data_IF_000504333866
#
_entry.id   IF_000504333866
#
_cell.length_a   1.000
_cell.length_b   1.000
_cell.length_c   1.000
_cell.angle_alpha   90.00
_cell.angle_beta   90.00
_cell.angle_gamma   90.00
#
_symmetry.space_group_name_H-M   'P 1'
#
loop_
_entity.id
_entity.type
_entity.pdbx_description
1 polymer ?
#
# COMPACT_ATOMS: atom_id res chain seq x y z
N UNK A 1 -16.35 -24.36 -24.87
CA UNK A 1 -17.74 -24.05 -24.48
C UNK A 1 -17.51 -22.17 -23.93
N UNK A 2 -18.00 -21.11 -24.78
CA UNK A 2 -17.97 -19.90 -24.12
C UNK A 2 -18.31 -19.84 -22.43
N UNK A 3 -17.46 -19.60 -21.63
CA UNK A 3 -17.18 -19.43 -21.16
C UNK A 3 -17.95 -17.98 -20.19
N UNK A 4 -19.30 -18.17 -19.45
CA UNK A 4 -19.88 -16.85 -18.93
C UNK A 4 -18.97 -16.04 -18.13
N UNK A 5 -18.29 -14.92 -18.43
CA UNK A 5 -17.55 -14.19 -17.98
C UNK A 5 -18.43 -13.56 -16.45
N UNK A 6 -17.34 -13.68 -15.47
CA UNK A 6 -18.02 -13.11 -13.74
C UNK A 6 -18.93 -12.22 -13.84
N UNK A 7 -18.76 -10.95 -15.11
CA UNK A 7 -19.27 -9.88 -15.02
C UNK A 7 -20.62 -9.98 -14.93
N UNK A 8 -20.82 -11.29 -16.22
CA UNK A 8 -22.08 -11.38 -16.51
C UNK A 8 -23.06 -12.08 -15.36
N UNK A 9 -22.60 -12.51 -14.47
CA UNK A 9 -23.15 -13.52 -13.51
C UNK A 9 -23.49 -12.73 -12.34
N UNK A 10 -24.68 -13.25 -12.14
CA UNK A 10 -25.90 -12.61 -10.77
C UNK A 10 -25.44 -12.49 -9.44
N UNK A 11 -25.11 -11.61 -9.28
CA UNK A 11 -24.14 -11.51 -7.52
C UNK A 11 -24.26 -12.85 -6.60
N UNK A 12 -25.49 -13.26 -6.57
CA UNK A 12 -25.51 -14.58 -5.25
C UNK A 12 -25.03 -16.14 -6.20
N UNK A 13 -24.96 -16.18 -7.26
CA UNK A 13 -24.42 -16.99 -7.96
C UNK A 13 -22.96 -16.66 -7.90
N UNK A 14 -22.13 -15.71 -7.95
CA UNK A 14 -21.17 -15.28 -8.46
C UNK A 14 -20.10 -15.20 -7.11
N UNK A 15 -20.63 -15.29 -5.86
CA UNK A 15 -20.23 -15.63 -5.20
C UNK A 15 -20.33 -16.79 -4.55
N UNK A 16 -21.22 -17.75 -4.84
CA UNK A 16 -21.18 -19.33 -4.84
C UNK A 16 -20.15 -19.63 -5.44
N UNK A 17 -19.66 -19.21 -6.61
CA UNK A 17 -18.76 -19.80 -7.65
C UNK A 17 -17.71 -18.92 -7.38
N UNK A 18 -17.34 -18.06 -7.19
CA UNK A 18 -16.03 -17.47 -6.70
C UNK A 18 -15.38 -18.43 -5.23
N UNK A 19 -16.30 -18.70 -4.16
CA UNK A 19 -16.40 -19.56 -3.25
C UNK A 19 -15.93 -20.71 -3.80
N UNK A 20 -16.65 -21.84 -4.56
CA UNK A 20 -16.12 -22.94 -4.75
C UNK A 20 -14.59 -23.18 -5.24
N UNK A 21 -14.68 -22.07 -6.51
CA UNK A 21 -13.13 -22.18 -6.95
C UNK A 21 -12.05 -21.99 -5.92
N UNK A 22 -12.19 -21.12 -5.13
CA UNK A 22 -11.01 -20.63 -4.24
C UNK A 22 -11.15 -21.81 -3.00
N UNK A 23 -12.36 -22.15 -2.65
CA UNK A 23 -12.43 -23.98 -1.63
C UNK A 23 -11.48 -24.77 -2.23
N UNK A 24 -11.65 -25.20 -3.39
CA UNK A 24 -11.62 -26.73 -4.40
C UNK A 24 -9.89 -26.72 -4.33
N UNK A 25 -9.25 -26.33 -4.61
CA UNK A 25 -8.07 -26.23 -4.76
C UNK A 25 -6.89 -26.36 -3.75
N UNK A 26 -7.60 -25.90 -2.81
CA UNK A 26 -6.62 -25.54 -1.70
C UNK A 26 -7.27 -26.66 -0.04
N UNK A 27 -8.16 -27.08 -0.56
CA UNK A 27 -8.71 -27.63 0.75
C UNK A 27 -9.05 -26.23 2.03
N UNK A 28 -9.56 -24.98 1.76
CA UNK A 28 -9.41 -24.24 3.16
C UNK A 28 -10.73 -23.54 2.87
N UNK A 29 -11.22 -23.06 4.07
CA UNK A 29 -13.07 -22.35 4.36
C UNK A 29 -12.42 -21.05 3.66
N UNK A 30 -13.05 -20.53 3.18
CA UNK A 30 -12.88 -19.24 2.35
C UNK A 30 -14.30 -17.70 3.23
N UNK A 31 -14.14 -17.35 3.60
CA UNK A 31 -14.52 -15.78 3.81
C UNK A 31 -14.33 -14.84 3.39
N UNK A 32 -15.50 -13.73 3.63
CA UNK A 32 -15.71 -12.50 3.07
C UNK A 32 -17.01 -12.62 2.09
N UNK A 33 -16.67 -11.54 0.98
CA UNK A 33 -15.81 -10.61 0.87
C UNK A 33 -15.04 -9.36 1.49
N UNK A 34 -13.97 -9.00 1.83
CA UNK A 34 -14.28 -7.84 2.34
C UNK A 34 -14.19 -6.70 1.45
N UNK A 35 -14.75 -5.50 1.22
CA UNK A 35 -14.70 -4.67 0.33
C UNK A 35 -14.26 -3.36 0.71
N UNK A 36 -12.96 -3.70 -0.21
CA UNK A 36 -11.78 -2.12 0.00
C UNK A 36 -12.50 -1.46 -1.18
N UNK A 37 -12.10 0.15 -1.30
CA UNK A 37 -12.64 0.97 -2.90
C UNK A 37 -11.89 0.39 -4.34
N UNK A 38 -11.36 -0.11 -4.48
CA UNK A 38 -10.98 -0.60 -5.91
C UNK A 38 -11.17 -2.23 -5.96
N UNK A 39 -11.03 -2.95 -5.23
CA UNK A 39 -11.14 -4.27 -5.35
C UNK A 39 -11.96 -5.03 -4.32
N UNK A 40 -12.02 -6.25 -4.62
CA UNK A 40 -12.36 -7.41 -3.10
C UNK A 40 -11.99 -8.23 -2.95
N UNK A 41 -11.33 -8.61 -1.37
CA UNK A 41 -10.39 -9.37 -0.84
C UNK A 41 -11.16 -10.86 -0.33
N UNK A 42 -11.31 -12.08 -0.67
CA UNK A 42 -11.14 -13.28 -0.20
C UNK A 42 -10.44 -13.79 0.73
N UNK A 43 -10.64 -14.31 1.98
CA UNK A 43 -9.46 -14.77 3.12
C UNK A 43 -9.90 -16.20 3.01
N UNK A 44 -8.89 -17.31 3.23
CA UNK A 44 -8.72 -18.21 2.56
C UNK A 44 -8.43 -19.19 3.51
N UNK A 45 -8.82 -19.62 4.80
CA UNK A 45 -7.77 -20.58 5.71
C UNK A 45 -7.76 -21.99 5.42
N UNK A 46 -6.66 -22.31 5.29
CA UNK A 46 -6.14 -23.82 5.02
C UNK A 46 -5.70 -24.40 6.28
N UNK A 47 -5.45 -23.98 7.82
CA UNK A 47 -4.83 -24.39 8.59
C UNK A 47 -5.00 -23.44 9.65
N UNK A 48 -5.09 -23.70 10.79
CA UNK A 48 -5.17 -22.72 12.16
C UNK A 48 -3.75 -21.56 12.13
N UNK A 49 -2.94 -21.79 11.36
CA UNK A 49 -1.92 -21.04 10.98
C UNK A 49 -1.75 -20.08 9.92
N UNK A 50 -1.97 -21.00 8.33
CA UNK A 50 -1.76 -20.72 7.53
C UNK A 50 -3.04 -20.31 7.20
N UNK A 51 -3.03 -18.69 6.55
CA UNK A 51 -4.81 -17.95 5.58
C UNK A 51 -3.86 -17.41 4.44
N UNK A 52 -4.61 -17.31 3.23
CA UNK A 52 -4.52 -16.06 2.31
C UNK A 52 -5.06 -15.41 2.12
N UNK A 53 -4.93 -13.99 1.03
CA UNK A 53 -5.38 -13.53 0.85
C UNK A 53 -5.77 -13.66 -1.00
N UNK A 54 -6.99 -13.88 -1.34
CA UNK A 54 -7.41 -13.83 -2.47
C UNK A 54 -8.62 -11.91 -3.32
N UNK A 55 -7.25 -11.42 -3.89
CA UNK A 55 -7.59 -10.02 -4.16
C UNK A 55 -8.07 -9.94 -5.97
N UNK A 56 -9.52 -9.24 -6.07
CA UNK A 56 -9.87 -9.21 -7.11
C UNK A 56 -10.26 -7.98 -7.35
N UNK A 57 -10.68 -6.98 -8.67
CA UNK A 57 -11.01 -5.96 -9.08
C UNK A 57 -12.50 -5.97 -8.88
N UNK A 58 -13.02 -5.17 -8.10
CA UNK A 58 -14.54 -5.26 -8.18
C UNK A 58 -15.32 -5.09 -9.33
N UNK A 59 -16.03 -6.72 -9.54
CA UNK A 59 -16.43 -6.91 -10.67
C UNK A 59 -17.99 -6.02 -11.26
N UNK A 60 -18.59 -5.40 -9.84
CA UNK A 60 -20.20 -4.73 -10.48
C UNK A 60 -19.26 -2.93 -10.53
N UNK A 61 -17.98 -2.90 -10.62
CA UNK A 61 -17.76 -1.27 -11.06
C UNK A 61 -17.41 -1.68 -12.56
N UNK A 62 -17.44 -2.61 -13.44
CA UNK A 62 -17.06 -2.84 -14.73
C UNK A 62 -18.36 -3.05 -15.56
N UNK A 63 -19.82 -2.33 -16.07
CA UNK A 63 -20.79 -2.32 -16.25
C UNK A 63 -20.82 -2.66 -17.79
N UNK A 64 -19.78 -3.23 -18.15
CA UNK A 64 -19.28 -3.50 -20.00
C UNK A 64 -17.76 -4.15 -20.06
N UNK A 65 -17.74 -4.73 -21.61
CA UNK A 65 -16.28 -5.17 -21.75
C UNK A 65 -15.36 -4.24 -21.61
N UNK A 66 -15.53 -3.32 -22.17
CA UNK A 66 -14.40 -2.35 -21.94
C UNK A 66 -13.88 -1.80 -20.63
N UNK A 67 -14.64 -1.91 -19.45
CA UNK A 67 -14.40 -1.69 -18.53
C UNK A 67 -13.59 -2.45 -17.85
N UNK A 68 -14.17 -3.70 -17.91
CA UNK A 68 -13.67 -4.74 -17.41
C UNK A 68 -12.24 -5.12 -17.97
N UNK A 69 -12.12 -4.96 -19.94
CA UNK A 69 -10.42 -5.07 -19.98
C UNK A 69 -9.27 -4.28 -19.14
N UNK A 70 -9.93 -2.47 -18.66
CA UNK A 70 -9.66 -2.16 -17.90
C UNK A 70 -9.32 -2.26 -16.38
N UNK A 71 -10.08 -3.07 -16.17
CA UNK A 71 -9.89 -3.67 -14.73
C UNK A 71 -9.03 -4.73 -14.99
N UNK A 72 -8.46 -5.60 -15.94
CA UNK A 72 -7.87 -6.56 -15.33
C UNK A 72 -6.31 -6.21 -16.21
N UNK A 73 -6.34 -4.94 -17.05
CA UNK A 73 -4.93 -4.26 -17.40
C UNK A 73 -4.30 -3.77 -16.27
N UNK A 74 -4.94 -3.23 -15.36
CA UNK A 74 -4.81 -2.74 -14.03
C UNK A 74 -4.33 -4.13 -13.07
N UNK A 75 -4.63 -5.13 -12.87
CA UNK A 75 -4.30 -6.11 -11.79
C UNK A 75 -2.90 -6.61 -12.82
N UNK A 76 -3.12 -6.79 -14.27
CA UNK A 76 -1.81 -7.22 -15.01
C UNK A 76 -0.45 -6.21 -14.67
N UNK A 77 -0.68 -4.71 -14.71
CA UNK A 77 0.00 -4.10 -14.13
C UNK A 77 0.29 -3.94 -13.03
N UNK A 78 -0.37 -4.29 -11.99
CA UNK A 78 0.20 -4.99 -10.35
C UNK A 78 0.83 -5.75 -10.33
N UNK A 79 0.83 -7.15 -11.05
CA UNK A 79 1.53 -7.96 -11.11
C UNK A 79 2.89 -8.09 -11.64
N UNK A 80 2.60 -7.69 -12.78
CA UNK A 80 4.25 -7.09 -13.39
C UNK A 80 5.38 -6.00 -12.66
N UNK A 81 4.31 -5.15 -12.01
CA UNK A 81 5.17 -3.96 -11.23
C UNK A 81 5.79 -4.40 -9.63
N UNK A 82 4.57 -5.35 -8.88
CA UNK A 82 5.40 -6.50 -7.67
C UNK A 82 6.24 -7.35 -7.98
N UNK A 83 6.14 -7.98 -9.34
CA UNK A 83 7.02 -9.21 -9.86
C UNK A 83 8.52 -8.60 -10.03
N UNK A 84 8.63 -6.90 -10.66
CA UNK A 84 10.02 -6.64 -10.34
C UNK A 84 10.36 -6.01 -9.35
N UNK A 85 9.75 -6.01 -8.34
CA UNK A 85 9.93 -6.04 -6.81
C UNK A 85 9.92 -7.06 -6.19
N UNK A 86 10.52 -8.60 -7.17
CA UNK A 86 11.16 -9.53 -6.39
C UNK A 86 11.74 -9.75 -5.77
N UNK A 87 11.78 -9.95 -3.99
CA UNK A 87 12.74 -10.49 -3.04
C UNK A 87 12.91 -9.22 -2.26
N UNK A 88 12.41 -7.83 -2.80
CA UNK A 88 12.08 -7.02 -1.77
C UNK A 88 11.44 -7.13 -0.36
N UNK A 89 12.10 -7.44 1.01
CA UNK A 89 11.58 -7.91 1.87
C UNK A 89 10.54 -7.04 2.55
N UNK A 90 10.47 -5.53 2.46
CA UNK A 90 8.69 -5.33 2.66
C UNK A 90 8.03 -5.06 1.52
N UNK A 91 7.89 -5.51 0.56
CA UNK A 91 6.80 -5.84 -0.54
C UNK A 91 6.12 -6.86 -0.33
N UNK A 92 4.86 -6.64 -0.67
CA UNK A 92 3.60 -7.60 -0.13
C UNK A 92 3.93 -8.50 -1.73
N UNK A 93 4.33 -9.42 -1.72
CA UNK A 93 4.27 -10.53 -2.80
C UNK A 93 3.10 -11.28 -2.59
N UNK A 94 2.36 -11.54 -4.10
CA UNK A 94 1.73 -12.98 -4.05
C UNK A 94 2.86 -14.10 -4.82
N UNK A 95 1.83 -15.03 -4.75
CA UNK A 95 2.98 -16.70 -4.99
C UNK A 95 1.73 -16.69 -6.35
N UNK A 96 0.81 -16.62 -6.82
CA UNK A 96 -0.18 -16.87 -7.67
C UNK A 96 -1.09 -16.36 -7.90
N UNK A 97 -1.87 -16.06 -9.47
CA UNK A 97 -3.12 -16.13 -10.42
C UNK A 97 -3.78 -17.08 -10.50
N UNK A 98 -5.06 -16.54 -10.18
CA UNK A 98 -6.50 -18.07 -10.36
C UNK A 98 -6.78 -16.92 -11.28
N UNK A 99 -7.29 -17.82 -12.45
CA UNK A 99 -8.70 -17.34 -13.08
C UNK A 99 -9.98 -18.09 -12.49
N UNK A 100 -10.72 -16.74 -12.50
CA UNK A 100 -12.34 -17.61 -12.35
C UNK A 100 -13.37 -17.27 -13.27
N UNK A 101 -14.04 -17.45 -14.31
CA UNK A 101 -14.73 -17.19 -15.27
C UNK A 101 -14.33 -15.72 -16.06
N UNK A 102 -12.82 -16.07 -16.33
CA UNK A 102 -12.50 -15.01 -17.23
C UNK A 102 -11.79 -13.79 -16.19
N UNK A 103 -12.05 -13.74 -14.87
CA UNK A 103 -11.43 -12.66 -13.93
C UNK A 103 -10.28 -13.25 -13.21
N UNK A 104 -9.24 -12.21 -13.16
CA UNK A 104 -7.64 -12.31 -12.27
C UNK A 104 -8.03 -12.43 -10.76
N UNK A 105 -7.33 -13.69 -10.11
CA UNK A 105 -7.88 -13.72 -8.54
C UNK A 105 -6.15 -13.69 -8.27
N UNK A 106 -5.63 -12.43 -7.61
CA UNK A 106 -4.36 -12.49 -7.39
C UNK A 106 -4.09 -12.82 -5.40
N UNK A 107 -3.44 -13.66 -5.96
CA UNK A 107 -3.16 -14.60 -4.34
C UNK A 107 -2.10 -14.65 -3.77
N UNK A 108 -1.76 -14.17 -2.75
CA UNK A 108 -0.82 -13.92 -1.90
C UNK A 108 -1.17 -14.46 -0.05
N UNK A 109 0.02 -13.99 0.83
CA UNK A 109 -0.73 -14.72 2.06
C UNK A 109 -1.67 -13.34 2.61
N UNK A 110 -2.32 -13.90 3.81
CA UNK A 110 -3.04 -12.60 4.61
C UNK A 110 -2.12 -12.36 5.49
N UNK A 111 -2.15 -11.12 5.47
CA UNK A 111 -1.46 -10.38 6.56
C UNK A 111 -2.55 -9.74 7.58
N UNK A 112 -1.80 -9.70 9.08
CA UNK A 112 -2.69 -9.48 10.28
C UNK A 112 -3.29 -8.15 10.57
N UNK A 113 -3.02 -7.28 9.25
CA UNK A 113 -3.56 -5.72 9.30
C UNK A 113 -2.84 -5.18 8.46
N UNK A 114 -3.34 -4.05 8.29
CA UNK A 114 -2.91 -2.98 7.61
C UNK A 114 -2.39 -1.51 8.51
N UNK A 115 -1.24 -0.78 8.38
CA UNK A 115 -1.31 0.63 8.88
C UNK A 115 -1.95 1.46 8.94
N UNK A 116 -3.60 1.75 8.36
CA UNK A 116 -4.74 2.04 8.75
C UNK A 116 -5.39 1.64 9.86
N UNK A 117 -5.51 0.50 10.39
CA UNK A 117 -5.67 -0.25 11.57
C UNK A 117 -4.66 0.00 12.65
N UNK A 118 -3.46 0.26 12.58
CA UNK A 118 -3.01 0.62 13.83
C UNK A 118 -3.27 1.65 14.19
N UNK A 119 -3.00 2.89 12.89
CA UNK A 119 -3.54 4.35 13.05
C UNK A 119 -5.14 4.42 13.91
N UNK A 120 -5.87 3.72 13.09
CA UNK A 120 -7.45 3.90 14.08
C UNK A 120 -7.11 3.19 15.40
N UNK A 121 -6.15 2.16 16.12
CA UNK A 121 -5.69 1.25 17.29
C UNK A 121 -4.48 2.27 17.98
N UNK A 122 -4.45 3.52 18.32
CA UNK A 122 -3.14 4.27 19.06
C UNK A 122 -2.29 3.32 19.78
N UNK A 123 -3.19 2.77 20.91
CA UNK A 123 -3.01 1.39 21.93
C UNK A 123 -2.40 0.65 21.13
N UNK A 124 -2.19 -0.13 20.16
CA UNK A 124 -1.65 -1.38 19.73
C UNK A 124 -0.15 -1.27 19.28
N UNK A 125 0.60 0.04 19.63
CA UNK A 125 1.62 -0.02 19.17
C UNK A 125 2.76 1.36 19.80
N UNK A 126 3.73 1.39 20.10
CA UNK A 126 4.25 2.00 20.75
C UNK A 126 4.70 3.20 19.62
N UNK A 127 5.71 4.22 20.06
CA UNK A 127 6.30 5.26 19.40
C UNK A 127 7.41 4.52 18.80
N UNK A 128 8.16 3.66 19.50
CA UNK A 128 9.30 3.06 18.71
C UNK A 128 8.55 2.31 17.57
N UNK A 129 7.73 1.51 17.60
CA UNK A 129 6.69 1.11 16.23
C UNK A 129 6.53 1.90 14.89
N UNK A 130 6.30 2.58 15.72
CA UNK A 130 5.77 3.59 14.11
C UNK A 130 7.03 4.29 13.49
N UNK A 131 8.34 4.84 14.51
CA UNK A 131 9.29 4.97 13.91
C UNK A 131 10.14 3.88 12.97
N UNK A 132 10.03 2.78 13.68
CA UNK A 132 10.35 1.17 13.05
C UNK A 132 9.61 1.04 11.58
N UNK A 133 8.16 1.51 11.75
CA UNK A 133 7.01 1.05 10.46
C UNK A 133 7.53 1.98 9.39
N UNK A 134 7.70 3.41 9.92
CA UNK A 134 8.32 4.29 8.81
C UNK A 134 9.50 3.73 8.43
N UNK A 135 10.40 3.83 8.81
CA UNK A 135 11.53 3.31 8.02
C UNK A 135 11.54 1.97 7.52
N UNK A 136 10.89 1.06 7.30
CA UNK A 136 10.42 -0.18 6.56
C UNK A 136 9.62 0.06 5.37
N UNK A 137 8.62 0.98 5.62
CA UNK A 137 8.02 1.75 4.79
C UNK A 137 8.76 2.53 3.74
N UNK A 138 9.89 3.25 4.25
CA UNK A 138 10.93 4.26 3.17
C UNK A 138 11.97 3.08 2.53
N UNK A 139 12.35 2.21 3.49
CA UNK A 139 13.33 1.49 2.73
C UNK A 139 12.52 0.54 1.51
N UNK A 140 11.21 -0.19 1.47
CA UNK A 140 10.42 -0.76 1.09
C UNK A 140 10.46 0.17 -0.67
N UNK A 141 9.92 1.52 -0.22
CA UNK A 141 10.17 2.54 -1.46
C UNK A 141 11.43 2.48 -2.06
N UNK A 142 12.81 2.63 -1.20
CA UNK A 142 13.79 2.99 -2.07
C UNK A 142 14.50 1.50 -2.79
N UNK A 143 14.36 0.49 -2.17
CA UNK A 143 14.50 -1.04 -2.81
C UNK A 143 13.78 -0.91 -3.93
N UNK A 144 12.46 -0.44 -4.22
CA UNK A 144 11.37 -0.55 -5.08
C UNK A 144 12.27 0.07 -6.23
N UNK A 145 12.81 1.44 -5.92
CA UNK A 145 13.24 2.64 -7.18
C UNK A 145 14.40 2.25 -7.37
N UNK A 146 15.21 0.99 -6.79
CA UNK A 146 16.41 0.31 -7.46
C UNK A 146 16.28 -0.92 -8.14
N UNK A 147 14.55 -1.48 -8.50
CA UNK A 147 13.86 -2.20 -8.71
C UNK A 147 13.31 -1.60 -10.20
N UNK A 148 13.86 -0.32 -10.55
CA UNK A 148 12.67 0.19 -11.80
C UNK A 148 11.19 0.68 -11.38
N UNK A 149 10.71 0.72 -10.07
CA UNK A 149 10.04 0.91 -9.81
C UNK A 149 9.86 2.64 -9.23
N UNK A 150 9.50 3.86 -10.44
CA UNK A 150 9.74 5.31 -9.92
C UNK A 150 9.16 5.69 -9.13
N UNK A 151 7.72 5.24 -8.64
CA UNK A 151 7.04 5.90 -7.31
C UNK A 151 5.71 4.68 -7.43
N UNK A 152 5.12 4.84 -6.53
CA UNK A 152 3.87 3.59 -6.35
C UNK A 152 2.87 4.47 -6.55
N UNK A 153 2.67 5.82 -6.25
CA UNK A 153 1.51 6.61 -7.00
C UNK A 153 -0.04 6.42 -6.13
N UNK A 154 -0.20 5.54 -5.30
CA UNK A 154 -1.34 5.54 -4.65
C UNK A 154 -0.88 4.87 -2.67
N UNK A 155 0.11 5.29 -2.56
CA UNK A 155 0.33 5.06 -1.26
C UNK A 155 -0.40 5.69 -0.11
N UNK A 156 -0.79 5.20 0.86
CA UNK A 156 -1.66 5.01 2.02
C UNK A 156 -1.54 4.13 2.87
N UNK A 157 -2.11 4.47 4.48
CA UNK A 157 -2.22 3.71 5.20
C UNK A 157 -2.87 2.08 5.27
N UNK A 158 -3.87 2.36 4.22
CA UNK A 158 -4.42 0.88 4.09
C UNK A 158 -3.79 -0.10 2.91
N UNK A 159 -2.87 0.47 2.08
CA UNK A 159 -1.74 0.11 0.98
C UNK A 159 -0.41 -0.78 1.75
N UNK A 160 0.20 -0.16 3.03
CA UNK A 160 0.86 -0.90 3.93
C UNK A 160 0.37 -2.04 5.01
N UNK A 161 0.92 -3.01 4.83
CA UNK A 161 0.31 -4.30 5.88
C UNK A 161 1.15 -4.61 6.73
N UNK A 162 1.00 -5.12 7.71
CA UNK A 162 1.84 -6.29 8.82
C UNK A 162 1.14 -7.24 8.85
N UNK A 163 2.76 -7.58 9.19
CA UNK A 163 2.61 -9.20 10.02
C UNK A 163 2.87 -9.03 11.46
N UNK A 164 1.93 -8.79 12.59
CA UNK A 164 1.73 -8.85 14.31
C UNK A 164 3.17 -9.93 14.66
N UNK A 165 4.52 -9.70 15.00
CA UNK A 165 5.40 -10.35 15.52
C UNK A 165 5.35 -11.03 16.79
N UNK A 166 4.46 -10.31 17.55
CA UNK A 166 4.31 -10.42 19.35
C UNK A 166 3.41 -11.99 19.48
N UNK A 167 2.51 -12.19 18.11
CA UNK A 167 1.99 -13.21 17.87
C UNK A 167 3.05 -14.42 17.73
N UNK A 168 4.22 -14.55 17.41
CA UNK A 168 5.60 -15.46 16.62
C UNK A 168 6.53 -15.50 17.75
N UNK A 169 6.53 -15.28 19.23
CA UNK A 169 7.27 -15.41 20.27
C UNK A 169 8.22 -14.53 20.11
N UNK A 170 8.12 -12.86 19.66
CA UNK A 170 8.78 -11.84 19.42
C UNK A 170 8.11 -10.94 21.33
N UNK A 171 8.86 -11.45 22.51
CA UNK A 171 8.88 -10.78 23.38
C UNK A 171 8.28 -9.05 23.78
N UNK A 172 7.17 -9.18 24.55
CA UNK A 172 6.50 -7.84 24.76
C UNK A 172 7.25 -6.85 24.98
N UNK A 173 8.20 -6.45 25.60
CA UNK A 173 9.30 -6.08 25.43
C UNK A 173 9.95 -5.44 24.46
N UNK A 174 10.15 -6.03 23.18
CA UNK A 174 10.95 -6.13 22.71
C UNK A 174 10.54 -4.88 21.47
N UNK A 175 11.30 -3.50 21.94
CA UNK A 175 10.56 -2.62 21.66
C UNK A 175 11.37 -1.85 20.31
N UNK A 176 10.15 -2.25 18.87
CA UNK A 176 10.20 -1.69 17.66
C UNK A 176 10.44 -2.52 16.50
N UNK A 177 9.68 -4.09 17.27
CA UNK A 177 10.31 -5.15 17.23
C UNK A 177 9.04 -5.76 16.55
N UNK A 178 7.72 -5.13 16.93
CA UNK A 178 6.72 -5.79 16.69
C UNK A 178 5.61 -6.12 15.58
N UNK A 179 6.05 -5.27 14.97
CA UNK A 179 5.38 -5.47 13.22
C UNK A 179 6.31 -5.57 11.84
N UNK A 180 6.39 -6.47 11.42
CA UNK A 180 6.98 -6.24 9.60
C UNK A 180 5.94 -5.93 9.21
N UNK A 181 6.62 -4.65 8.67
CA UNK A 181 5.95 -4.11 7.38
C UNK A 181 5.99 -4.54 5.90
N UNK A 182 4.84 -4.55 5.40
CA UNK A 182 4.69 -4.88 3.72
C UNK A 182 4.08 -3.75 2.43
N UNK A 183 4.43 -2.98 2.19
CA UNK A 183 4.23 -2.22 1.04
C UNK A 183 3.51 -2.67 0.02
N UNK A 184 1.97 -2.63 -0.40
CA UNK A 184 1.52 -3.49 -1.61
C UNK A 184 0.46 -2.52 -2.25
N UNK A 185 -0.19 -3.70 -3.12
CA UNK A 185 -1.51 -2.40 -4.34
C UNK A 185 -0.04 -1.54 -4.94
N UNK A 186 0.28 -2.28 -5.87
CA UNK A 186 0.90 -1.94 -7.26
C UNK A 186 0.56 -1.61 -8.06
N UNK A 187 -0.64 -1.60 -8.39
CA UNK A 187 -1.95 -1.35 -9.41
C UNK A 187 -1.55 0.35 -10.12
N UNK A 188 -1.28 0.99 -8.87
CA UNK A 188 -0.97 2.79 -9.81
C UNK A 188 0.81 3.05 -9.97
N UNK A 189 1.20 2.00 -9.53
CA UNK A 189 2.71 2.08 -9.48
C UNK A 189 3.24 2.69 -11.30
N UNK A 190 4.24 3.53 -11.23
CA UNK A 190 4.60 4.28 -12.47
C UNK A 190 3.15 4.83 -13.57
N UNK A 191 2.03 4.95 -12.74
CA UNK A 191 0.75 5.28 -13.99
C UNK A 191 1.33 6.41 -14.41
N UNK A 192 1.63 7.31 -14.14
CA UNK A 192 2.09 8.73 -14.50
C UNK A 192 2.98 8.39 -15.94
N UNK A 193 3.93 7.43 -16.01
CA UNK A 193 5.08 7.31 -17.08
C UNK A 193 3.94 6.41 -18.13
N UNK A 194 3.68 5.24 -17.43
CA UNK A 194 3.37 4.03 -18.17
C UNK A 194 2.01 4.36 -19.02
N UNK A 195 1.36 5.24 -18.16
CA UNK A 195 -0.30 5.56 -18.61
C UNK A 195 -0.31 7.19 -19.02
N UNK A 196 0.47 8.06 -18.70
CA UNK A 196 -0.27 9.34 -18.70
C UNK A 196 -0.88 9.48 -17.59
N UNK A 197 -1.11 8.73 -16.32
CA UNK A 197 -2.30 9.30 -15.53
C UNK A 197 -2.15 9.46 -14.22
N UNK A 198 -2.32 10.74 -13.87
CA UNK A 198 -2.66 11.04 -12.22
C UNK A 198 -3.55 10.49 -11.15
N UNK A 199 -3.06 9.44 -10.53
CA UNK A 199 -4.34 8.94 -9.76
C UNK A 199 -3.62 8.36 -8.65
N UNK A 200 -4.26 8.55 -7.45
CA UNK A 200 -3.99 8.26 -6.00
C UNK A 200 -5.45 8.37 -5.08
N UNK A 201 -5.29 8.14 -3.78
CA UNK A 201 -6.17 8.89 -2.84
C UNK A 201 -6.43 9.43 -2.23
N UNK A 202 -7.14 10.51 -2.54
CA UNK A 202 -7.34 12.07 -2.27
C UNK A 202 -6.08 12.68 -1.20
N UNK A 203 -6.40 12.20 0.02
CA UNK A 203 -5.76 12.83 1.21
C UNK A 203 -4.68 12.62 1.49
N UNK A 204 -4.16 11.41 0.12
CA UNK A 204 -2.40 11.24 -0.29
C UNK A 204 -1.90 12.12 -0.94
N UNK A 205 -2.37 12.36 -1.91
CA UNK A 205 -2.22 13.10 -3.22
C UNK A 205 -1.42 14.03 -3.45
N UNK A 206 -0.51 14.57 -3.76
CA UNK A 206 0.29 15.46 -4.19
C UNK A 206 0.08 16.62 -4.53
N UNK A 207 0.19 17.73 -4.81
CA UNK A 207 -0.17 18.82 -5.47
C UNK A 207 0.05 18.78 -7.16
N UNK A 208 1.03 17.87 -7.58
CA UNK A 208 1.51 17.63 -9.06
C UNK A 208 0.41 16.13 -9.49
N UNK A 209 -0.13 15.63 -8.61
CA UNK A 209 -1.01 14.42 -9.02
C UNK A 209 -2.19 15.01 -9.26
N UNK A 210 -2.76 16.16 -8.92
CA UNK A 210 -3.58 17.22 -9.55
C UNK A 210 -3.73 17.99 -10.44
N UNK A 211 -2.08 18.12 -10.46
CA UNK A 211 -2.31 19.16 -11.85
C UNK A 211 -2.09 18.27 -13.83
N UNK A 212 -2.35 18.57 -14.51
CA UNK A 212 -2.42 18.26 -15.66
C UNK A 212 -1.05 18.60 -16.43
N UNK A 213 -0.30 19.07 -15.75
CA UNK A 213 1.21 19.20 -15.94
C UNK A 213 1.67 17.91 -16.15
N UNK A 214 2.77 18.19 -17.03
CA UNK A 214 3.69 16.63 -16.81
C UNK A 214 4.66 16.49 -15.83
N UNK A 215 4.82 15.33 -15.38
CA UNK A 215 5.50 15.10 -13.32
C UNK A 215 6.57 14.85 -14.42
N UNK A 216 7.60 15.18 -13.65
CA UNK A 216 9.37 14.80 -14.21
C UNK A 216 9.33 13.35 -13.71
N UNK A 217 9.52 12.36 -14.88
CA UNK A 217 9.65 10.82 -14.93
C UNK A 217 11.04 10.62 -14.09
N UNK A 218 11.93 11.67 -13.71
CA UNK A 218 13.35 11.25 -13.17
C UNK A 218 13.08 11.45 -11.61
N UNK A 219 12.20 11.78 -11.27
CA UNK A 219 12.13 12.34 -9.79
C UNK A 219 11.24 12.27 -9.31
N UNK A 220 10.07 11.25 -9.30
CA UNK A 220 8.10 11.14 -9.17
C UNK A 220 8.70 10.81 -6.99
N UNK A 221 8.33 12.97 -6.82
CA UNK A 221 7.92 12.95 -5.48
C UNK A 221 6.72 12.76 -4.55
N UNK A 222 6.16 12.85 -5.37
CA UNK A 222 4.39 11.95 -5.01
C UNK A 222 4.52 11.24 -3.61
N UNK A 223 5.25 10.16 -3.71
CA UNK A 223 5.32 9.11 -2.68
C UNK A 223 6.04 10.00 -1.51
N UNK A 224 6.87 11.24 -1.62
CA UNK A 224 6.95 11.06 -0.43
C UNK A 224 6.07 12.30 0.19
N UNK A 225 5.56 13.14 -0.35
CA UNK A 225 4.50 13.76 0.21
C UNK A 225 2.97 12.87 0.96
N UNK A 226 3.24 11.64 0.15
CA UNK A 226 2.33 10.67 1.21
C UNK A 226 3.04 10.29 2.00
N UNK A 227 4.52 10.03 2.52
CA UNK A 227 4.77 9.29 3.37
C UNK A 227 4.90 10.63 4.25
N UNK A 228 4.89 12.17 4.01
CA UNK A 228 4.82 13.28 5.09
C UNK A 228 3.08 12.78 5.59
N UNK A 229 1.94 13.01 5.43
CA UNK A 229 0.79 12.52 5.50
C UNK A 229 0.78 11.62 6.09
N UNK A 230 1.08 10.00 6.35
CA UNK A 230 1.10 9.22 6.77
C UNK A 230 2.08 8.92 8.21
N UNK A 231 3.49 10.23 7.75
CA UNK A 231 4.30 10.11 9.19
C UNK A 231 3.45 10.67 10.06
N UNK A 232 2.46 12.08 9.87
CA UNK A 232 1.77 12.71 10.47
C UNK A 232 0.92 12.08 11.20
N UNK A 233 -0.10 10.75 10.71
CA UNK A 233 -0.67 10.32 11.01
C UNK A 233 -0.73 9.30 12.11
N UNK A 234 0.41 8.90 11.44
CA UNK A 234 1.40 7.70 12.47
C UNK A 234 1.67 8.46 14.13
N UNK A 235 2.33 9.69 14.23
CA UNK A 235 2.49 10.00 15.07
C UNK A 235 1.25 11.36 15.92
N UNK A 236 0.09 11.38 15.31
CA UNK A 236 -0.93 12.27 15.75
C UNK A 236 -2.44 11.49 15.89
N UNK A 237 -2.11 9.74 16.37
CA UNK A 237 -3.24 9.37 16.33
C UNK A 237 -4.28 9.43 15.42
N UNK A 238 -3.29 9.12 14.47
CA UNK A 238 -4.68 9.59 12.90
C UNK A 238 -5.24 10.70 12.38
N UNK A 239 -4.81 11.71 13.20
CA UNK A 239 -4.56 13.22 12.46
C UNK A 239 -4.42 13.47 10.69
N UNK A 240 -5.12 13.79 10.14
CA UNK A 240 -4.47 14.15 9.05
C UNK A 240 -3.84 15.84 9.21
N UNK A 241 -2.76 15.80 8.29
CA UNK A 241 -2.60 17.79 8.58
C UNK A 241 -3.44 18.68 8.19
N UNK A 242 -4.46 18.78 7.61
CA UNK A 242 -5.91 19.58 8.19
C UNK A 242 -6.56 19.62 8.84
N UNK A 243 -6.32 19.16 9.97
CA UNK A 243 -6.59 18.99 11.71
C UNK A 243 -7.80 18.33 11.84
N UNK A 244 -8.25 17.00 11.21
CA UNK A 244 -8.77 16.01 11.81
C UNK A 244 -8.35 14.88 11.31
N UNK A 245 -9.15 13.55 12.14
CA UNK A 245 -9.04 12.14 11.19
C UNK A 245 -9.14 12.07 10.25
N UNK A 246 -8.22 11.33 9.46
CA UNK A 246 -8.72 11.05 8.20
C UNK A 246 -9.76 9.96 8.20
N UNK A 247 -9.90 9.05 8.81
CA UNK A 247 -11.28 8.46 9.12
C UNK A 247 -12.61 9.24 9.18
N UNK A 248 -12.47 10.12 9.66
CA UNK A 248 -13.60 10.98 10.08
C UNK A 248 -14.15 11.44 8.61
N UNK A 249 -12.96 11.85 7.76
CA UNK A 249 -13.66 12.68 6.40
C UNK A 249 -13.48 11.82 5.39
N UNK A 250 -13.05 10.47 5.26
CA UNK A 250 -12.26 9.44 4.32
C UNK A 250 -12.53 8.39 5.03
N UNK A 251 -13.22 7.11 4.18
CA UNK A 251 -13.60 7.20 2.65
C UNK A 251 -15.34 7.13 2.50
N UNK A 252 -15.84 8.23 1.82
CA UNK A 252 -16.97 8.76 1.64
C UNK A 252 -18.34 8.64 2.07
N UNK A 253 -18.35 7.49 2.97
CA UNK A 253 -19.79 6.92 3.90
C UNK A 253 -19.89 7.70 4.87
N UNK A 254 -21.14 9.07 4.86
CA UNK A 254 -21.39 9.45 5.93
C UNK A 254 -20.62 10.06 6.07
N UNK A 255 -19.77 11.12 5.47
CA UNK A 255 -18.84 11.72 5.97
C UNK A 255 -19.37 13.60 5.08
N UNK A 256 -19.05 14.94 5.85
CA UNK A 256 -19.29 15.53 4.82
C UNK A 256 -19.20 16.01 3.49
N UNK A 257 -20.38 16.08 2.39
CA UNK A 257 -20.21 16.33 1.43
C UNK A 257 -18.73 16.87 0.77
N UNK A 258 -18.54 18.39 1.22
CA UNK A 258 -17.52 18.75 1.48
C UNK A 258 -16.02 18.13 1.04
N UNK A 259 -16.04 17.53 1.87
CA UNK A 259 -14.90 16.16 1.32
C UNK A 259 -14.78 15.17 0.67
N UNK A 260 -16.15 15.01 0.11
CA UNK A 260 -16.25 14.45 -1.46
C UNK A 260 -16.11 15.07 -2.61
N UNK A 261 -15.15 16.29 -2.62
CA UNK A 261 -14.85 17.03 -3.51
C UNK A 261 -13.45 17.11 -3.88
N UNK A 262 -13.39 16.64 -5.29
CA UNK A 262 -11.39 16.54 -5.63
C UNK A 262 -11.06 17.78 -4.84
N UNK A 263 -11.76 18.90 -5.73
CA UNK A 263 -11.60 20.66 -5.10
C UNK A 263 -10.74 20.74 -3.93
N UNK A 264 -11.49 20.21 -2.93
CA UNK A 264 -11.30 20.58 -1.93
C UNK A 264 -9.87 19.95 -0.85
N UNK A 265 -9.10 19.00 -1.47
CA UNK A 265 -8.09 17.80 -0.89
C UNK A 265 -7.18 19.01 -2.20
N UNK A 266 -7.40 19.01 -3.74
CA UNK A 266 -6.35 20.11 -4.45
C UNK A 266 -6.29 20.84 -3.85
N UNK A 267 -6.92 22.08 -3.02
CA UNK A 267 -6.79 23.52 -2.53
C UNK A 267 -5.55 23.07 -1.52
N UNK A 268 -6.49 22.30 -0.95
CA UNK A 268 -5.23 22.02 0.68
C UNK A 268 -3.83 21.80 0.03
N UNK A 269 -3.51 20.56 -0.89
CA UNK A 269 -2.61 20.16 -1.53
C UNK A 269 -1.83 21.29 -2.20
N UNK A 270 -2.19 22.25 -2.81
CA UNK A 270 -1.62 23.56 -3.25
C UNK A 270 -1.36 24.27 -2.53
N UNK A 271 -1.60 24.57 -1.49
CA UNK A 271 -1.56 25.56 -0.15
C UNK A 271 0.10 25.60 -0.02
N UNK A 272 0.56 26.71 0.10
CA UNK A 272 1.99 26.85 0.63
C UNK A 272 2.12 27.40 1.62
N UNK A 273 1.02 27.62 2.26
CA UNK A 273 1.35 27.75 4.02
C UNK A 273 0.36 26.72 4.82
N UNK A 274 1.24 25.61 5.23
CA UNK A 274 0.87 24.31 5.71
C UNK A 274 1.38 24.32 7.05
N UNK A 275 0.35 23.82 8.00
CA UNK A 275 0.67 23.70 9.40
C UNK A 275 0.68 22.47 9.60
N UNK A 276 1.10 21.79 10.72
CA UNK A 276 0.91 20.98 11.63
C UNK A 276 0.06 21.03 12.36
N UNK A 277 -1.33 20.75 12.81
CA UNK A 277 -2.25 20.76 14.26
C UNK A 277 -0.81 20.37 15.32
N UNK A 278 -1.39 20.83 16.52
CA UNK A 278 -1.18 20.41 17.55
C UNK A 278 -1.58 18.92 18.43
N UNK A 279 -0.32 17.85 18.44
CA UNK A 279 -0.49 16.72 19.04
C UNK A 279 -0.72 16.66 20.24
N UNK A 280 -1.69 15.69 20.50
CA UNK A 280 -1.19 15.20 22.03
C UNK A 280 0.13 15.02 22.71
N UNK A 281 0.44 14.39 21.79
CA UNK A 281 2.26 13.95 22.27
C UNK A 281 3.37 15.21 21.44
N UNK A 282 4.22 15.60 21.96
CA UNK A 282 5.07 16.98 21.40
C UNK A 282 5.45 15.98 20.59
N UNK A 283 6.31 16.28 19.44
CA UNK A 283 7.38 15.36 18.51
C UNK A 283 8.45 16.06 18.61
N UNK A 284 9.95 15.53 18.46
CA UNK A 284 10.83 16.37 18.21
C UNK A 284 10.43 17.42 16.97
N UNK A 285 10.70 18.63 17.68
CA UNK A 285 10.69 19.82 16.56
C UNK A 285 10.94 19.54 15.16
N UNK A 286 12.86 18.16 15.00
CA UNK A 286 13.17 17.55 13.74
C UNK A 286 12.40 17.01 12.97
N UNK A 287 11.15 16.03 13.70
CA UNK A 287 10.14 15.70 13.02
C UNK A 287 9.00 16.05 12.45
N UNK A 288 8.72 17.93 12.94
CA UNK A 288 7.50 18.11 12.74
C UNK A 288 8.21 18.94 11.07
N UNK A 289 9.21 19.81 11.32
CA UNK A 289 9.96 20.14 10.08
C UNK A 289 10.50 19.08 9.14
N UNK A 290 10.57 18.17 9.24
CA UNK A 290 10.84 17.34 7.82
C UNK A 290 9.44 16.93 7.68
N UNK A 291 8.50 16.62 7.96
CA UNK A 291 7.15 16.31 7.83
C UNK A 291 6.62 17.44 6.96
N UNK A 292 6.45 18.76 7.56
CA UNK A 292 6.82 19.81 6.60
C UNK A 292 7.48 20.07 5.63
N UNK A 293 8.49 19.85 5.80
CA UNK A 293 8.90 19.81 4.15
C UNK A 293 8.84 18.66 3.16
N UNK A 294 8.23 17.39 3.61
CA UNK A 294 7.68 16.92 2.73
C UNK A 294 6.49 17.21 2.07
N UNK A 295 5.61 17.86 2.78
CA UNK A 295 4.57 18.91 2.11
C UNK A 295 4.37 19.88 1.46
N UNK A 296 5.74 19.76 1.22
CA UNK A 296 5.48 21.46 0.39
C UNK A 296 5.10 21.41 -1.17
N UNK A 297 4.08 22.43 -1.81
CA UNK A 297 3.33 22.49 -2.97
C UNK A 297 4.33 22.65 -3.62
N UNK A 298 5.68 22.38 -3.85
CA UNK A 298 6.90 22.65 -4.78
C UNK A 298 7.83 21.50 -4.91
N UNK A 299 7.47 20.38 -5.43
CA UNK A 299 7.90 18.99 -5.44
C UNK A 299 9.20 18.97 -5.43
N UNK A 300 10.17 19.91 -5.87
CA UNK A 300 11.89 20.13 -5.30
C UNK A 300 12.38 21.13 -4.12
N UNK A 301 11.35 21.29 -2.87
CA UNK A 301 12.01 21.35 -2.05
C UNK A 301 11.63 20.89 -1.13
N UNK A 302 11.28 19.04 -1.59
CA UNK A 302 10.82 18.20 -0.43
C UNK A 302 12.10 17.63 -0.20
N UNK A 303 12.26 16.35 0.68
CA UNK A 303 13.54 15.96 1.03
C UNK A 303 13.71 14.79 0.09
N UNK A 304 15.01 14.10 -0.04
CA UNK A 304 14.82 12.60 -0.69
C UNK A 304 14.24 11.79 0.33
N UNK A 305 13.81 10.70 -0.63
CA UNK A 305 13.76 8.93 0.87
C UNK A 305 14.81 8.98 1.79
N UNK A 306 16.25 8.78 1.22
CA UNK A 306 17.21 8.53 2.25
C UNK A 306 17.39 9.91 2.87
N UNK A 307 16.98 11.15 2.36
CA UNK A 307 17.61 12.14 3.62
C UNK A 307 16.11 11.78 4.74
N UNK A 308 15.00 11.49 4.01
CA UNK A 308 13.77 11.33 4.70
C UNK A 308 14.17 10.20 6.30
N UNK A 309 14.74 9.10 5.59
CA UNK A 309 15.07 7.86 6.68
C UNK A 309 16.26 8.03 7.67
N UNK A 310 17.21 8.88 6.83
CA UNK A 310 18.42 9.15 7.94
C UNK A 310 18.00 10.08 8.78
N UNK A 311 16.79 10.65 8.85
CA UNK A 311 16.13 11.95 9.57
C UNK A 311 15.51 10.40 10.87
N UNK A 312 14.53 10.15 10.33
CA UNK A 312 13.96 8.85 11.17
C UNK A 312 14.79 8.05 12.05
N UNK A 313 16.48 7.40 11.45
CA UNK A 313 17.12 6.76 12.23
C UNK A 313 17.72 7.70 13.07
N UNK A 314 18.47 9.17 12.78
CA UNK A 314 18.42 10.42 13.75
C UNK A 314 17.70 10.97 15.02
N UNK A 315 16.45 10.55 14.40
CA UNK A 315 15.50 11.20 16.06
C UNK A 315 15.76 9.39 16.91
N UNK A 316 15.39 7.97 16.37
CA UNK A 316 15.56 6.76 17.07
C UNK A 316 16.85 6.98 18.04
N UNK A 317 17.42 7.51 16.94
CA UNK A 317 19.40 7.06 17.98
C UNK A 317 19.17 7.83 19.24
N UNK A 318 18.69 9.51 19.20
CA UNK A 318 18.93 10.27 19.89
C UNK A 318 17.75 10.04 21.09
N UNK A 319 16.33 9.47 21.14
CA UNK A 319 15.43 8.98 22.31
C UNK A 319 15.15 7.91 22.88
N UNK A 320 15.86 6.98 21.71
CA UNK A 320 15.99 5.56 21.97
C UNK A 320 17.06 4.22 21.35
N UNK A 321 18.83 4.90 22.04
CA UNK A 321 19.95 4.23 20.94
C UNK A 321 19.64 2.91 21.15
N UNK A 322 19.30 2.07 22.15
CA UNK A 322 18.86 0.26 22.40
C UNK A 322 17.91 0.22 21.40
N UNK A 323 17.06 0.72 20.83
CA UNK A 323 15.64 0.51 19.67
C UNK A 323 16.35 0.78 18.43
N UNK A 324 17.59 1.86 18.04
CA UNK A 324 17.99 2.48 17.23
C UNK A 324 19.12 0.92 16.72
N UNK A 325 19.81 0.14 17.70
CA UNK A 325 20.34 -0.80 17.68
C UNK A 325 20.08 -2.02 16.99
N UNK A 326 18.71 -2.12 18.13
CA UNK A 326 17.84 -3.77 17.45
C UNK A 326 17.45 -3.52 16.06
N UNK A 327 16.60 -2.50 15.80
CA UNK A 327 15.93 -1.97 14.53
C UNK A 327 17.13 -2.00 13.40
N UNK A 328 18.36 -1.38 13.43
CA UNK A 328 19.57 -1.48 12.62
C UNK A 328 19.69 -3.06 12.52
N UNK A 329 20.21 -3.86 13.25
CA UNK A 329 19.81 -5.44 12.80
C UNK A 329 19.25 -6.01 12.67
N UNK A 330 17.92 -5.45 12.51
CA UNK A 330 16.98 -6.43 11.97
C UNK A 330 16.87 -5.99 10.25
N UNK A 331 17.09 -4.27 10.03
CA UNK A 331 16.78 -4.10 8.85
C UNK A 331 17.88 -4.75 7.88
N UNK A 332 19.10 -4.71 8.91
CA UNK A 332 20.37 -5.48 7.71
C UNK A 332 20.37 -6.84 7.57
N UNK A 333 19.84 -7.72 8.67
CA UNK A 333 19.35 -9.29 8.70
C UNK A 333 18.35 -9.18 7.40
N UNK A 334 17.14 -8.90 7.29
CA UNK A 334 16.03 -8.39 6.33
C UNK A 334 16.66 -8.34 4.95
N UNK A 335 17.60 -7.21 4.58
CA UNK A 335 18.43 -6.89 3.52
C UNK A 335 18.91 -7.75 3.13
N UNK A 336 19.85 -8.84 4.12
CA UNK A 336 20.79 -9.53 3.44
C UNK A 336 19.69 -10.96 2.92
N UNK A 337 18.42 -11.31 3.48
CA UNK A 337 17.76 -11.74 2.27
C UNK A 337 17.21 -11.35 1.05
N UNK A 338 17.45 -10.45 0.81
CA UNK A 338 17.48 -9.62 -0.15
C UNK A 338 18.06 -10.54 -1.18
N UNK A 339 17.40 -10.29 -2.65
CA UNK A 339 18.48 -10.66 -3.87
C UNK A 339 18.80 -10.21 -4.67
N UNK A 340 19.73 -9.68 -5.58
CA UNK A 340 19.71 -8.83 -6.72
C UNK A 340 19.35 -9.94 -7.72
N UNK A 341 19.42 -11.46 -7.70
CA UNK A 341 18.67 -12.36 -8.11
C UNK A 341 17.00 -11.73 -8.47
N UNK A 342 16.42 -11.61 -9.73
CA UNK A 342 15.01 -11.22 -9.98
C UNK A 342 14.61 -12.12 -10.62
N UNK A 343 15.66 -13.39 -10.98
CA UNK A 343 14.78 -14.08 -11.87
C UNK A 343 13.75 -14.96 -10.56
N UNK A 344 12.39 -15.30 -11.78
CA UNK A 344 11.52 -16.38 -10.88
C UNK A 344 10.32 -16.60 -12.12
N UNK A 345 11.20 -17.64 -13.22
CA UNK A 345 10.57 -18.16 -14.03
C UNK A 345 9.26 -18.79 -14.31
N UNK A 346 8.86 -19.13 -13.56
CA UNK A 346 7.39 -19.33 -13.22
C UNK A 346 7.08 -18.04 -13.37
N UNK A 347 6.92 -17.49 -12.52
CA UNK A 347 6.03 -16.07 -12.87
C UNK A 347 6.16 -15.33 -14.45
N UNK A 348 7.65 -15.49 -14.32
CA UNK A 348 7.35 -14.95 -15.58
C UNK A 348 6.25 -15.76 -16.79
N UNK A 349 6.66 -17.20 -16.74
CA UNK A 349 6.07 -18.25 -18.00
C UNK A 349 4.21 -17.43 -17.32
N UNK A 350 3.66 -17.42 -16.35
CA UNK A 350 2.80 -17.28 -15.51
C UNK A 350 2.51 -15.51 -16.48
N UNK A 351 2.75 -14.41 -15.92
CA UNK A 351 2.61 -13.52 -16.77
C UNK A 351 2.26 -13.38 -18.04
N UNK A 352 3.42 -14.51 -18.90
CA UNK A 352 3.51 -13.94 -20.13
C UNK A 352 1.90 -15.18 -20.56
N UNK A 353 1.89 -16.33 -20.29
CA UNK A 353 0.54 -16.94 -20.30
C UNK A 353 -0.65 -16.13 -20.01
N UNK A 354 -1.22 -15.68 -18.79
CA UNK A 354 -2.19 -14.31 -18.50
C UNK A 354 -2.10 -12.96 -19.22
N UNK A 355 -1.20 -12.53 -20.29
CA UNK A 355 -0.92 -11.81 -21.12
C UNK A 355 -1.58 -12.52 -22.65
N UNK A 356 -0.86 -13.66 -22.67
CA UNK A 356 -1.96 -14.30 -24.28
C UNK A 356 -3.19 -14.88 -24.00
N UNK A 357 -3.83 -14.71 -22.82
CA UNK A 357 -5.21 -15.10 -22.75
C UNK A 357 -6.18 -14.05 -22.57
N UNK A 358 -5.32 -13.19 -22.33
CA UNK A 358 -6.32 -11.74 -21.91
C UNK A 358 -6.48 -11.03 -23.49
N UNK A 359 -4.95 -11.38 -24.23
CA UNK A 359 -4.80 -10.52 -25.54
C UNK A 359 -5.49 -11.37 -26.95
N UNK A 360 -5.93 -12.93 -26.92
CA UNK A 360 -7.15 -13.23 -27.28
C UNK A 360 -8.62 -13.47 -26.94
N UNK A 361 -9.25 -12.64 -25.69
CA UNK A 361 -10.60 -12.13 -25.43
C UNK A 361 -10.85 -10.99 -25.49
#
# INVERSE_FOLDING_TARGET
>A
MSITPLYEIDEEWRRQIIKLHLETPRGGVVTGPIEGAYGEVYSIAISNSTRLAAKFPRVKRFGGPEKARAGIEQVLHELEKTHRAFMVPWINRFFDVQIIHGWPFILSRYRDGSLEDLIANPLAWSLQDRFASLIQIVRALRLAQERGIAAHQDLKPGNVFFDDLSRKNVPKDSRGMHFHMFVGDFGLADAFRDFGRNSGSRPYMAPEQFSSTEIDPTAPTFDLFALGVIAFECFSDGQHPIGVATADVWPWQGVDQKWNRESTWREWALSSKKSLPVTANALPSEIDELILATLSSDPRMRPSLEEFENHLWDAVKRFDPDTHGGLRMQVDWLESLSSSDTEWPHMDERLMQLRQFYSAL
#
